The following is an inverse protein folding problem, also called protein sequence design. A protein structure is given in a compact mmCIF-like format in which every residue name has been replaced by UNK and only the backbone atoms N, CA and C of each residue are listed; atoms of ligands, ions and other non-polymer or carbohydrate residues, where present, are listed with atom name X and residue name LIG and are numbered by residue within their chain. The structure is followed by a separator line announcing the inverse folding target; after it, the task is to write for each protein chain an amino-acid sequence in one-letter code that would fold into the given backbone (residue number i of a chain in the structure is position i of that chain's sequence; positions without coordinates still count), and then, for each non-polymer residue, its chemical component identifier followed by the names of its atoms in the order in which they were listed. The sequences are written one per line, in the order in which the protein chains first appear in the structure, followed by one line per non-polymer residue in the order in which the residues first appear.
data_IF_365029012710
#
_entry.id   IF_365029012710
#
_cell.length_a   1.000
_cell.length_b   1.000
_cell.length_c   1.000
_cell.angle_alpha   90.00
_cell.angle_beta   90.00
_cell.angle_gamma   90.00
#
_symmetry.space_group_name_H-M   'P 1'
#
loop_
_entity.id
_entity.type
_entity.pdbx_description
1 polymer ?
#
# COMPACT_ATOMS: atom_id res chain seq x y z
N UNK A 1 64.57 -2.68 -0.16
CA UNK A 1 63.85 -1.70 1.04
C UNK A 1 62.55 -1.45 -0.18
N UNK A 2 61.26 -1.34 0.45
CA UNK A 2 59.96 -1.02 -0.16
C UNK A 2 59.34 -1.78 -0.68
N UNK A 3 58.40 -2.64 -0.36
CA UNK A 3 57.05 -3.64 -0.47
C UNK A 3 56.38 -4.00 0.65
N UNK A 4 55.65 -3.01 1.21
CA UNK A 4 55.31 -3.12 2.34
C UNK A 4 54.15 -2.49 2.62
N UNK A 5 53.47 -2.22 1.65
CA UNK A 5 52.18 -1.02 1.77
C UNK A 5 51.14 -1.26 0.35
N UNK A 6 50.32 -2.76 0.31
CA UNK A 6 49.27 -2.51 -0.33
C UNK A 6 48.45 -3.94 0.08
N UNK A 7 47.79 -4.07 1.30
CA UNK A 7 46.89 -5.11 1.79
C UNK A 7 45.77 -5.03 2.67
N UNK A 8 45.39 -3.29 2.13
CA UNK A 8 44.39 -3.20 3.08
C UNK A 8 43.37 -1.96 1.98
N UNK A 9 42.62 -2.71 1.28
CA UNK A 9 41.21 -2.51 1.08
C UNK A 9 40.54 -3.09 0.59
N UNK A 10 40.03 -4.33 0.66
CA UNK A 10 37.88 -4.30 0.10
C UNK A 10 37.64 -5.09 1.13
N UNK A 11 37.04 -4.90 2.43
CA UNK A 11 36.00 -5.40 2.86
C UNK A 11 34.76 -4.53 2.54
N UNK A 12 34.35 -4.45 1.62
CA UNK A 12 32.79 -4.21 1.02
C UNK A 12 31.99 -5.63 0.98
N UNK A 13 31.32 -5.08 2.73
CA UNK A 13 30.84 -6.23 2.92
C UNK A 13 29.75 -6.44 2.15
N UNK A 14 29.33 -7.91 1.38
CA UNK A 14 28.22 -8.69 1.12
C UNK A 14 27.76 -8.97 2.69
N UNK A 15 26.38 -8.71 2.79
CA UNK A 15 26.00 -8.37 3.66
C UNK A 15 25.53 -10.43 3.83
N UNK A 16 26.24 -10.77 4.79
CA UNK A 16 25.89 -12.14 5.01
C UNK A 16 24.49 -12.61 4.74
N UNK A 17 24.10 -13.81 4.64
CA UNK A 17 22.87 -14.57 4.14
C UNK A 17 21.95 -14.49 5.77
N UNK A 18 22.84 -14.31 6.63
CA UNK A 18 22.05 -14.45 8.14
C UNK A 18 21.92 -13.22 8.19
N UNK A 19 22.60 -11.72 7.71
CA UNK A 19 22.45 -10.71 8.15
C UNK A 19 21.01 -9.99 7.14
N UNK A 20 20.85 -10.53 5.81
CA UNK A 20 19.62 -10.84 5.04
C UNK A 20 18.45 -11.37 5.75
N UNK A 21 18.95 -12.53 6.63
CA UNK A 21 17.42 -13.14 7.19
C UNK A 21 16.99 -11.98 8.39
N UNK A 22 18.15 -11.76 9.06
CA UNK A 22 17.29 -11.49 10.54
C UNK A 22 16.86 -9.84 10.15
N UNK A 23 17.62 -9.01 8.95
CA UNK A 23 16.30 -8.13 8.52
C UNK A 23 15.34 -8.24 8.23
N UNK A 24 15.17 -9.49 7.11
CA UNK A 24 13.39 -9.72 7.00
C UNK A 24 12.88 -10.11 8.23
N UNK A 25 13.47 -10.46 9.18
CA UNK A 25 12.54 -11.31 9.88
C UNK A 25 12.01 -9.95 11.04
N UNK A 26 13.47 -8.69 11.26
CA UNK A 26 13.07 -7.30 12.08
C UNK A 26 12.15 -6.83 11.28
N UNK A 27 12.18 -6.76 9.71
CA UNK A 27 11.48 -5.70 9.58
C UNK A 27 9.83 -6.68 9.33
N UNK A 28 9.51 -7.74 9.38
CA UNK A 28 8.16 -8.75 9.18
C UNK A 28 7.81 -8.21 10.60
N UNK A 29 8.29 -8.00 11.81
CA UNK A 29 8.09 -7.99 13.17
C UNK A 29 7.93 -6.19 13.30
N UNK A 30 8.05 -5.45 12.73
CA UNK A 30 7.89 -3.96 12.57
C UNK A 30 6.53 -3.87 11.62
N UNK A 31 6.35 -4.15 10.63
CA UNK A 31 4.93 -4.80 9.70
C UNK A 31 3.68 -5.21 10.82
N UNK A 32 3.88 -5.97 11.49
CA UNK A 32 2.99 -6.49 12.59
C UNK A 32 2.74 -5.91 13.66
N UNK A 33 3.75 -4.54 13.92
CA UNK A 33 3.09 -4.13 15.03
C UNK A 33 2.81 -3.02 14.90
N UNK A 34 2.93 -2.16 13.73
CA UNK A 34 2.90 -1.23 13.28
C UNK A 34 0.91 -0.85 13.14
N UNK A 35 0.64 -2.44 12.03
CA UNK A 35 -0.71 -3.25 11.60
C UNK A 35 -1.81 -3.18 12.99
N UNK A 36 -0.92 -3.96 13.75
CA UNK A 36 -1.64 -3.78 15.26
C UNK A 36 -1.90 -3.01 16.47
N UNK A 37 -1.28 -1.98 16.12
CA UNK A 37 -1.96 -0.99 16.75
C UNK A 37 -3.35 0.27 16.00
N UNK A 38 -3.18 0.13 14.45
CA UNK A 38 -4.21 0.36 14.08
C UNK A 38 -4.31 1.78 14.05
N UNK A 39 -2.74 2.21 13.54
CA UNK A 39 -2.73 3.72 13.20
C UNK A 39 -1.61 3.12 12.05
N UNK A 40 -2.00 3.10 11.11
CA UNK A 40 -0.51 3.27 10.04
C UNK A 40 -1.42 3.91 8.96
N UNK A 41 -0.06 4.13 8.45
CA UNK A 41 0.24 5.08 6.71
C UNK A 41 0.78 4.47 5.65
N UNK A 42 -0.28 4.30 4.49
CA UNK A 42 0.59 3.53 3.59
C UNK A 42 0.64 4.72 1.99
N UNK A 43 2.07 4.69 2.21
CA UNK A 43 1.78 5.74 0.77
C UNK A 43 1.97 4.96 -0.77
N UNK A 44 1.55 5.46 -1.63
CA UNK A 44 0.64 4.95 -2.50
C UNK A 44 1.88 5.50 -4.06
N UNK A 45 2.32 4.53 -4.58
CA UNK A 45 3.08 5.11 -5.55
C UNK A 45 3.06 4.46 -7.05
N UNK A 46 1.78 4.12 -7.18
CA UNK A 46 1.75 4.08 -8.37
C UNK A 46 0.03 2.58 -8.39
N UNK A 47 -0.43 2.93 -9.45
CA UNK A 47 -1.84 2.85 -9.75
C UNK A 47 -2.16 2.00 -10.73
N UNK A 48 -3.28 0.96 -10.97
CA UNK A 48 -3.80 -0.06 -11.86
C UNK A 48 -4.83 -0.21 -11.92
N UNK A 49 -5.95 0.63 -13.02
CA UNK A 49 -7.77 0.22 -13.64
C UNK A 49 -7.37 -1.28 -14.17
N UNK A 50 -8.03 -1.87 -13.77
CA UNK A 50 -8.71 -3.20 -13.69
C UNK A 50 -9.70 -3.80 -14.97
N UNK A 51 -10.35 -2.11 -15.30
CA UNK A 51 -10.99 -2.05 -16.07
C UNK A 51 -10.85 -1.95 -17.96
N UNK A 52 -9.65 -1.74 -17.85
CA UNK A 52 -8.55 -1.54 -18.99
C UNK A 52 -7.89 -3.03 -19.19
N UNK A 53 -8.33 -3.61 -20.35
CA UNK A 53 -7.39 -5.13 -20.96
C UNK A 53 -6.41 -4.94 -21.38
N UNK A 54 -5.53 -3.91 -21.42
CA UNK A 54 -4.37 -3.35 -21.69
C UNK A 54 -3.26 -3.37 -20.52
N UNK A 55 -2.63 -4.22 -20.71
CA UNK A 55 -0.97 -4.31 -19.79
C UNK A 55 -0.02 -2.92 -19.21
N UNK A 56 -1.24 -1.89 -19.82
CA UNK A 56 -0.05 -0.30 -19.96
C UNK A 56 -0.09 -0.34 -18.29
N UNK A 57 1.10 -0.09 -17.98
CA UNK A 57 1.93 0.38 -17.32
C UNK A 57 1.29 1.25 -16.28
N UNK A 58 1.01 1.25 -15.05
CA UNK A 58 0.40 1.78 -13.73
C UNK A 58 1.67 2.90 -13.94
N UNK A 59 0.66 3.99 -13.86
CA UNK A 59 1.37 5.69 -14.15
C UNK A 59 2.33 5.51 -12.54
N UNK A 60 3.20 6.39 -12.62
CA UNK A 60 4.26 6.71 -11.18
C UNK A 60 3.23 8.03 -10.92
N UNK A 61 3.55 7.93 -9.52
CA UNK A 61 2.16 8.62 -8.86
C UNK A 61 3.84 9.30 -7.87
N UNK A 62 3.20 10.94 -7.95
CA UNK A 62 3.62 11.62 -6.46
C UNK A 62 3.53 11.00 -5.46
N UNK A 63 4.56 10.93 -4.89
CA UNK A 63 4.35 10.41 -3.14
C UNK A 63 3.57 11.25 -2.11
N UNK A 64 2.44 11.81 -2.32
CA UNK A 64 1.66 12.64 -1.83
C UNK A 64 0.12 11.77 -1.84
N UNK A 65 0.43 10.60 -2.76
CA UNK A 65 -0.94 9.78 -2.46
C UNK A 65 -0.51 8.99 -1.37
N UNK A 66 -1.81 8.83 -0.90
CA UNK A 66 -1.57 7.75 0.78
C UNK A 66 -3.21 7.43 1.28
N UNK A 67 -2.85 6.24 1.93
CA UNK A 67 -3.64 5.60 2.83
C UNK A 67 -3.10 5.78 4.39
N UNK A 68 -4.31 6.45 5.04
CA UNK A 68 -3.98 5.73 6.55
C UNK A 68 -5.56 5.75 7.67
N UNK A 69 -5.04 4.35 8.04
CA UNK A 69 -5.25 4.31 9.35
C UNK A 69 -5.46 4.96 10.91
N UNK A 70 -6.32 5.70 11.30
CA UNK A 70 -6.09 5.97 12.66
C UNK A 70 -6.72 5.56 13.59
N UNK A 71 -7.08 5.04 14.32
CA UNK A 71 -8.00 4.14 15.28
C UNK A 71 -9.14 3.78 14.24
N UNK A 72 -10.20 4.39 15.28
CA UNK A 72 -11.30 4.18 14.39
C UNK A 72 -11.70 4.90 12.14
N UNK A 73 -11.43 5.68 12.21
CA UNK A 73 -11.24 6.42 11.37
C UNK A 73 -9.96 6.34 9.83
N UNK A 74 -10.60 6.24 8.35
CA UNK A 74 -9.88 5.96 7.62
C UNK A 74 -9.92 7.59 6.50
N UNK A 75 -8.53 7.78 6.41
CA UNK A 75 -8.02 8.91 5.73
C UNK A 75 -7.51 8.28 4.60
N UNK A 76 -7.91 9.17 3.37
CA UNK A 76 -7.69 9.10 2.23
C UNK A 76 -7.48 9.71 1.18
N UNK A 77 -5.73 9.88 0.30
CA UNK A 77 -5.63 10.79 -0.46
C UNK A 77 -5.12 10.28 -1.68
N UNK A 78 -6.05 9.53 -2.72
CA UNK A 78 -5.57 8.55 -3.68
C UNK A 78 -6.50 9.00 -4.53
N UNK A 79 -5.67 9.06 -6.16
CA UNK A 79 -5.92 9.03 -7.04
C UNK A 79 -7.17 8.58 -7.71
N UNK A 80 -7.92 9.29 -8.49
CA UNK A 80 -9.39 8.01 -8.59
C UNK A 80 -9.55 8.20 -10.23
N UNK A 81 -9.44 7.19 -11.04
CA UNK A 81 -9.24 7.14 -12.23
C UNK A 81 -10.41 6.22 -12.59
N UNK A 82 -11.27 6.02 -13.22
CA UNK A 82 -12.13 5.54 -13.78
C UNK A 82 -13.36 6.22 -13.98
N UNK A 83 -14.70 4.69 -14.52
CA UNK A 83 -15.97 5.78 -14.83
C UNK A 83 -16.92 5.21 -13.72
N UNK A 84 -17.54 6.36 -14.02
CA UNK A 84 -18.66 6.35 -12.77
C UNK A 84 -20.12 5.73 -13.65
N UNK A 85 -20.18 4.76 -13.09
CA UNK A 85 -21.89 4.53 -14.33
C UNK A 85 -22.93 5.01 -13.54
N UNK A 86 -23.01 6.03 -12.62
CA UNK A 86 -24.45 6.94 -12.48
C UNK A 86 -24.43 7.77 -13.34
N UNK A 87 -23.03 8.65 -13.22
CA UNK A 87 -23.07 9.58 -14.00
C UNK A 87 -22.35 9.76 -15.65
N UNK A 88 -22.19 8.58 -15.99
CA UNK A 88 -22.46 8.58 -17.37
C UNK A 88 -20.79 9.19 -17.66
N UNK A 89 -19.74 9.68 -16.84
CA UNK A 89 -18.58 10.46 -17.22
C UNK A 89 -17.68 9.32 -17.60
N UNK A 90 -17.12 9.77 -18.44
CA UNK A 90 -15.89 8.74 -18.38
C UNK A 90 -14.67 9.64 -18.36
N UNK A 91 -14.53 10.26 -17.32
CA UNK A 91 -13.65 11.43 -16.73
C UNK A 91 -12.35 10.51 -16.00
N UNK A 92 -11.11 10.80 -16.79
CA UNK A 92 -9.85 11.50 -16.20
C UNK A 92 -10.02 12.39 -14.83
N UNK A 93 -11.07 11.97 -13.64
CA UNK A 93 -11.48 12.43 -12.74
C UNK A 93 -10.47 13.40 -11.65
N UNK A 94 -10.60 14.23 -12.18
CA UNK A 94 -9.87 15.26 -11.42
C UNK A 94 -9.75 15.72 -10.34
N UNK A 95 -11.29 14.79 -9.45
CA UNK A 95 -11.27 14.64 -8.27
C UNK A 95 -11.10 13.21 -7.80
N UNK A 96 -9.46 12.75 -6.75
CA UNK A 96 -9.01 12.02 -5.99
C UNK A 96 -10.16 11.53 -4.93
N UNK A 97 -10.25 10.25 -4.80
CA UNK A 97 -10.94 9.79 -3.67
C UNK A 97 -10.27 10.24 -2.27
N UNK A 98 -10.63 11.03 -1.89
CA UNK A 98 -10.43 12.02 -0.54
C UNK A 98 -11.95 11.57 0.32
N UNK A 99 -10.99 10.97 1.36
CA UNK A 99 -11.91 10.16 2.43
C UNK A 99 -11.39 10.61 3.65
N UNK A 100 -12.10 11.48 4.85
CA UNK A 100 -12.13 11.04 6.37
C UNK A 100 -13.57 10.84 7.28
N UNK A 101 -13.27 9.70 6.77
CA UNK A 101 -14.45 8.44 7.51
C UNK A 101 -14.12 7.84 8.43
N UNK A 102 -15.47 7.79 9.30
CA UNK A 102 -15.64 6.60 10.13
C UNK A 102 -15.04 4.97 9.47
N UNK A 103 -14.55 3.74 10.19
CA UNK A 103 -14.77 3.13 9.38
C UNK A 103 -16.08 2.31 10.31
N UNK A 104 -16.74 1.64 9.45
CA UNK A 104 -17.63 0.73 9.97
C UNK A 104 -17.22 -0.69 10.26
N UNK A 105 -16.43 -1.22 9.56
CA UNK A 105 -15.95 -2.60 10.04
C UNK A 105 -14.39 -2.62 9.40
N UNK A 106 -13.77 -3.28 10.32
CA UNK A 106 -12.32 -3.50 10.04
C UNK A 106 -11.93 -5.26 10.25
N UNK A 107 -11.68 -5.61 9.12
CA UNK A 107 -11.07 -7.11 9.68
C UNK A 107 -9.70 -7.11 9.17
N UNK A 108 -9.05 -8.20 9.92
CA UNK A 108 -7.96 -8.24 9.30
C UNK A 108 -7.71 -10.16 9.97
N UNK A 109 -6.93 -10.53 8.39
CA UNK A 109 -5.73 -12.41 8.69
C UNK A 109 -5.16 -12.65 8.18
N UNK A 110 -4.49 -13.42 8.69
CA UNK A 110 -3.09 -13.66 7.39
C UNK A 110 -3.23 -14.92 6.88
N UNK A 111 -2.71 -14.57 5.74
CA UNK A 111 -3.35 -15.46 4.79
C UNK A 111 -2.17 -16.53 4.45
N UNK A 112 -2.63 -17.45 4.17
CA UNK A 112 -1.38 -18.69 3.33
C UNK A 112 0.14 -18.23 2.69
N UNK A 113 -0.14 -17.41 2.50
CA UNK A 113 1.31 -16.77 1.69
C UNK A 113 1.98 -15.71 2.92
N UNK A 114 1.90 -16.07 4.16
CA UNK A 114 1.93 -15.12 4.85
C UNK A 114 2.00 -12.95 4.87
N UNK A 115 0.85 -13.07 4.06
CA UNK A 115 0.26 -11.57 3.88
C UNK A 115 -0.42 -11.43 5.04
N UNK A 116 -0.57 -10.21 5.34
CA UNK A 116 -1.66 -9.09 5.85
C UNK A 116 -2.82 -8.97 4.97
N UNK A 117 -3.98 -9.54 4.71
CA UNK A 117 -4.67 -9.08 4.15
C UNK A 117 -6.20 -8.11 5.62
N UNK A 118 -6.51 -7.15 4.93
CA UNK A 118 -7.37 -6.28 5.58
C UNK A 118 -8.41 -5.90 5.08
N UNK A 119 -9.47 -6.23 5.34
CA UNK A 119 -10.78 -5.37 4.64
C UNK A 119 -11.30 -4.36 5.37
N UNK A 120 -11.63 -3.07 4.94
CA UNK A 120 -12.00 -2.10 5.61
C UNK A 120 -13.28 -1.62 4.87
N UNK A 121 -14.12 -1.50 5.53
CA UNK A 121 -15.93 -0.75 5.36
C UNK A 121 -15.70 0.56 5.45
N UNK A 122 -16.33 1.96 5.13
CA UNK A 122 -16.52 2.78 5.28
C UNK A 122 -17.92 3.15 4.70
N UNK A 123 -19.14 3.72 5.15
CA UNK A 123 -20.37 4.38 4.62
C UNK A 123 -19.67 5.76 4.33
N UNK A 124 -20.15 6.13 2.98
CA UNK A 124 -20.29 7.34 2.64
C UNK A 124 -21.55 7.83 1.99
N UNK A 125 -21.99 8.64 2.03
CA UNK A 125 -23.37 9.42 1.42
C UNK A 125 -24.56 7.98 1.07
N UNK A 126 -25.10 7.41 -0.15
CA UNK A 126 -25.25 5.91 -0.62
C UNK A 126 -24.48 5.44 -1.28
N UNK A 127 -22.99 5.29 -0.78
CA UNK A 127 -22.46 4.06 -0.81
C UNK A 127 -21.58 3.64 -0.05
N UNK A 128 -21.18 2.63 -0.54
CA UNK A 128 -20.20 1.55 0.44
C UNK A 128 -19.08 1.19 -0.39
N UNK A 129 -17.70 1.91 0.71
CA UNK A 129 -16.48 2.01 -0.36
C UNK A 129 -15.71 0.86 0.97
N UNK A 130 -15.44 -0.57 -0.09
CA UNK A 130 -14.65 -1.55 0.89
C UNK A 130 -13.22 -1.67 0.02
N UNK A 131 -12.29 -1.26 1.25
CA UNK A 131 -10.78 -1.28 0.98
C UNK A 131 -9.89 -2.63 0.92
N UNK A 132 -9.40 -3.56 -0.01
CA UNK A 132 -8.98 -4.75 0.65
C UNK A 132 -7.45 -4.51 0.11
N UNK A 133 -6.99 -3.91 1.10
CA UNK A 133 -5.10 -4.03 1.35
C UNK A 133 -4.68 -5.77 1.93
N UNK A 134 -3.75 -5.87 1.35
CA UNK A 134 -2.75 -6.62 1.30
C UNK A 134 -1.17 -5.79 1.46
N UNK A 135 -0.87 -6.41 3.07
CA UNK A 135 0.78 -5.81 3.24
C UNK A 135 1.26 -7.25 3.36
N UNK A 136 2.63 -6.93 2.52
CA UNK A 136 3.88 -8.07 2.82
C UNK A 136 4.78 -7.68 3.44
N UNK A 137 5.14 -9.14 4.19
CA UNK A 137 6.32 -9.14 4.96
C UNK A 137 7.38 -7.72 5.39
N UNK A 138 7.71 -7.62 3.89
CA UNK A 138 8.46 -6.12 3.45
C UNK A 138 7.89 -4.89 3.39
N UNK A 139 6.44 -4.68 3.44
CA UNK A 139 5.96 -3.57 3.45
C UNK A 139 5.50 -3.22 2.34
N UNK A 140 5.10 -3.86 1.21
CA UNK A 140 4.87 -3.84 0.17
C UNK A 140 3.11 -3.74 0.20
N UNK A 141 2.52 -3.06 -0.28
CA UNK A 141 1.12 -3.07 0.31
C UNK A 141 0.38 -3.12 -1.37
N UNK A 142 -0.56 -4.03 -1.31
CA UNK A 142 -1.70 -3.21 -2.52
C UNK A 142 -2.77 -3.58 -2.14
N UNK A 143 -3.82 -2.10 -2.42
CA UNK A 143 -5.05 -1.65 -2.09
C UNK A 143 -6.01 -1.60 -3.06
N UNK A 144 -7.25 -2.40 -3.08
CA UNK A 144 -8.01 -2.99 -4.02
C UNK A 144 -9.35 -2.18 -3.56
N UNK A 145 -9.87 -0.87 -4.44
CA UNK A 145 -10.88 -0.15 -3.71
C UNK A 145 -11.90 -0.92 -4.59
N UNK A 146 -13.49 -1.24 -3.89
CA UNK A 146 -14.42 -1.07 -4.72
C UNK A 146 -15.36 -0.28 -4.05
N UNK A 147 -16.51 -0.16 -5.06
CA UNK A 147 -17.69 0.52 -4.84
C UNK A 147 -18.93 0.08 -5.52
N UNK A 148 -20.32 0.57 -5.10
CA UNK A 148 -21.16 -0.01 -5.60
C UNK A 148 -21.54 0.90 -7.82
N UNK A 149 -21.04 1.94 -7.18
CA UNK A 149 -21.21 3.37 -8.06
C UNK A 149 -19.67 3.48 -9.21
N UNK A 150 -18.92 3.13 -9.32
CA UNK A 150 -17.06 2.68 -9.94
C UNK A 150 -16.97 1.41 -10.02
N UNK A 151 -15.86 1.37 -11.04
CA UNK A 151 -15.30 0.85 -11.23
C UNK A 151 -13.68 0.20 -9.82
N UNK A 152 -13.33 -0.94 -10.25
CA UNK A 152 -12.49 -1.38 -9.15
C UNK A 152 -10.99 -0.88 -9.67
N UNK A 153 -10.36 -0.30 -8.64
CA UNK A 153 -9.14 0.31 -8.85
C UNK A 153 -8.45 -0.20 -7.85
N UNK A 154 -6.62 -0.87 -8.13
CA UNK A 154 -5.72 -0.74 -7.29
C UNK A 154 -4.60 -0.17 -7.20
N UNK A 155 -4.27 -0.05 -6.00
CA UNK A 155 -2.95 1.01 -5.67
C UNK A 155 -1.91 -0.04 -4.84
N UNK A 156 -0.98 0.53 -5.77
CA UNK A 156 0.51 -0.31 -4.64
C UNK A 156 1.34 1.00 -4.28
N UNK A 157 1.95 -0.09 -3.15
CA UNK A 157 2.84 1.35 -2.39
C UNK A 157 3.51 0.69 -1.15
N UNK A 158 3.89 1.32 0.13
CA UNK A 158 4.62 1.17 0.79
C UNK A 158 4.04 1.39 2.32
N UNK A 159 3.88 0.79 3.42
CA UNK A 159 3.47 0.92 4.66
C UNK A 159 4.89 1.94 5.09
N UNK A 160 4.33 2.64 5.88
CA UNK A 160 5.73 3.64 6.44
C UNK A 160 5.74 2.63 7.85
N UNK A 161 7.15 2.47 7.93
CA UNK A 161 7.73 1.73 9.34
C UNK A 161 8.61 2.94 10.03
N UNK A 162 8.48 3.78 11.10
CA UNK A 162 8.49 4.74 12.14
C UNK A 162 9.74 4.09 12.74
#
# INVERSE_FOLDING_TARGET
MAYALLAAMVLNGCATSKEKAARKTEQAAKVKAVLAEKHYKIVVNSMADLSETDEKRSPQLLSTYRLEVRNDSLITFLPHYGYNHILGEAGVGTRGLILYEPISSYQEELTKKSKRHIEISVEKEDDTLIFMIEVSANGNSNISVRSLRRDRISYFGNIMLD
#
